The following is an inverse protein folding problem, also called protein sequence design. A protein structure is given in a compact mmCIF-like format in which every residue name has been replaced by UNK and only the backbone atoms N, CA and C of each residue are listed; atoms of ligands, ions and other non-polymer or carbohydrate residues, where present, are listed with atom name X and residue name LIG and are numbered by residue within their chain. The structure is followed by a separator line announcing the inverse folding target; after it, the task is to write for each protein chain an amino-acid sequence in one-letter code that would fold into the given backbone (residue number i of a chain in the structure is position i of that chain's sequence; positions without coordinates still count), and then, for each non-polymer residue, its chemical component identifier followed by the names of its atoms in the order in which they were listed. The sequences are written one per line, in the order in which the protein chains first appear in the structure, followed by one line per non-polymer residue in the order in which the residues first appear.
data_IF_395715365737
#
_entry.id   IF_395715365737
#
_cell.length_a   1.000
_cell.length_b   1.000
_cell.length_c   1.000
_cell.angle_alpha   90.00
_cell.angle_beta   90.00
_cell.angle_gamma   90.00
#
_symmetry.space_group_name_H-M   'P 1'
#
loop_
_entity.id
_entity.type
_entity.pdbx_description
1 polymer ?
#
# COMPACT_ATOMS: atom_id res chain seq x y z
N UNK A 1 -0.83 -17.49 -13.33
CA UNK A 1 -0.03 -16.66 -13.11
C UNK A 1 1.03 -16.25 -12.15
N UNK A 2 1.80 -15.25 -12.15
CA UNK A 2 2.79 -14.54 -11.52
C UNK A 2 2.46 -13.42 -10.60
N UNK A 3 2.76 -13.58 -9.28
CA UNK A 3 2.58 -11.83 -8.47
C UNK A 3 3.24 -11.22 -9.04
N UNK A 4 2.30 -9.55 -9.02
CA UNK A 4 3.08 -8.53 -9.78
C UNK A 4 3.78 -7.79 -8.86
N UNK A 5 5.11 -7.61 -8.61
CA UNK A 5 5.70 -6.92 -8.01
C UNK A 5 6.00 -5.48 -8.47
N UNK A 6 6.42 -4.33 -7.43
CA UNK A 6 6.43 -2.87 -8.25
C UNK A 6 7.32 -2.36 -6.98
N UNK A 7 8.63 -1.70 -7.48
CA UNK A 7 9.25 -1.15 -6.68
C UNK A 7 8.71 0.75 -6.99
N UNK A 8 8.88 1.08 -5.41
CA UNK A 8 7.90 2.40 -5.24
C UNK A 8 9.14 3.11 -4.29
N UNK A 9 9.34 4.50 -4.65
CA UNK A 9 9.94 4.91 -3.27
C UNK A 9 8.66 5.66 -2.55
N UNK A 10 8.19 5.16 -1.02
CA UNK A 10 7.38 5.59 0.28
C UNK A 10 8.21 6.37 0.98
N UNK A 11 7.82 7.17 1.50
CA UNK A 11 7.92 7.66 2.85
C UNK A 11 8.52 6.72 3.88
N UNK A 12 9.28 7.09 4.96
CA UNK A 12 10.06 6.01 5.59
C UNK A 12 8.84 6.29 6.99
N UNK A 13 9.15 5.32 7.88
CA UNK A 13 7.99 5.45 8.42
C UNK A 13 8.24 6.34 10.21
N UNK A 14 9.38 6.78 9.85
CA UNK A 14 10.69 7.67 11.14
C UNK A 14 10.40 8.83 10.07
N UNK A 15 10.36 9.41 9.32
CA UNK A 15 10.83 10.39 8.19
C UNK A 15 10.05 11.79 9.35
N UNK A 16 9.41 11.80 10.55
CA UNK A 16 9.47 13.15 11.35
C UNK A 16 10.42 13.87 11.58
N UNK A 17 11.63 14.08 10.80
CA UNK A 17 12.55 15.08 11.09
C UNK A 17 12.86 16.10 11.01
N UNK A 18 12.40 17.99 11.51
CA UNK A 18 12.83 19.00 10.71
C UNK A 18 13.53 19.19 10.04
N UNK A 19 13.92 19.44 8.49
CA UNK A 19 14.82 19.81 7.76
C UNK A 19 15.73 19.10 6.75
N UNK A 20 14.70 17.90 6.48
CA UNK A 20 15.50 16.86 5.57
C UNK A 20 14.32 17.32 4.30
N UNK A 21 15.13 17.44 2.78
CA UNK A 21 13.97 17.39 1.34
C UNK A 21 13.84 15.92 1.31
N UNK A 22 12.30 16.12 0.27
CA UNK A 22 11.88 15.04 -0.07
C UNK A 22 12.53 13.84 -0.20
N UNK A 23 13.69 13.98 -1.12
CA UNK A 23 13.85 13.44 -0.93
C UNK A 23 14.89 12.04 -0.66
N UNK A 24 15.29 12.90 0.74
CA UNK A 24 16.15 12.19 1.83
C UNK A 24 14.78 11.21 3.02
N UNK A 25 13.33 11.55 2.61
CA UNK A 25 12.38 11.07 3.30
C UNK A 25 11.46 10.04 2.92
N UNK A 26 12.26 9.20 1.80
CA UNK A 26 11.50 7.96 1.24
C UNK A 26 12.65 7.00 1.06
N UNK A 27 11.81 5.97 1.06
CA UNK A 27 12.64 4.71 0.49
C UNK A 27 12.00 3.81 -0.16
N UNK A 28 13.40 3.24 -1.20
CA UNK A 28 12.46 2.54 -2.17
C UNK A 28 12.51 0.92 -1.34
N UNK A 29 11.13 0.92 -2.07
CA UNK A 29 10.58 -1.12 -1.08
C UNK A 29 9.95 -1.77 -2.65
N UNK A 30 10.09 -2.63 -2.36
CA UNK A 30 9.63 -3.81 -3.29
C UNK A 30 8.54 -4.50 -2.28
N UNK A 31 7.02 -4.01 -3.20
CA UNK A 31 5.55 -4.52 -2.84
C UNK A 31 4.79 -5.35 -3.77
N UNK A 32 3.65 -5.65 -3.32
CA UNK A 32 3.01 -6.70 -4.29
C UNK A 32 1.73 -6.06 -4.46
N UNK A 33 1.44 -5.55 -5.53
CA UNK A 33 -0.12 -4.93 -5.89
C UNK A 33 -1.22 -6.12 -6.34
N UNK A 34 -0.81 -7.21 -6.82
CA UNK A 34 -1.30 -8.17 -7.08
C UNK A 34 -0.65 -9.21 -6.70
N UNK A 35 -1.43 -10.83 -6.17
CA UNK A 35 -1.01 -11.98 -6.15
C UNK A 35 -2.06 -13.07 -7.17
N UNK A 36 -1.77 -14.15 -7.51
CA UNK A 36 -2.43 -14.95 -8.61
C UNK A 36 -4.05 -15.46 -6.90
N UNK A 37 -3.71 -15.41 -5.84
CA UNK A 37 -4.40 -15.69 -4.64
C UNK A 37 -5.59 -14.67 -4.88
N UNK A 38 -5.21 -13.19 -5.37
CA UNK A 38 -6.45 -11.90 -5.12
C UNK A 38 -7.19 -12.79 -6.06
N UNK A 39 -7.27 -13.34 -7.15
CA UNK A 39 -8.30 -14.52 -8.31
C UNK A 39 -9.17 -14.85 -7.59
N UNK A 40 -9.04 -15.19 -6.91
CA UNK A 40 -10.20 -16.30 -6.07
C UNK A 40 -10.81 -15.91 -5.17
N UNK A 41 -10.78 -14.29 -4.94
CA UNK A 41 -11.90 -13.35 -3.92
C UNK A 41 -12.67 -12.80 -4.90
N UNK A 42 -14.08 -13.56 -5.42
CA UNK A 42 -15.26 -13.28 -6.09
C UNK A 42 -15.66 -11.59 -5.84
N UNK A 43 -15.54 -10.89 -4.41
CA UNK A 43 -15.84 -9.84 -4.19
C UNK A 43 -14.67 -8.80 -4.31
N UNK A 44 -15.25 -8.15 -5.24
CA UNK A 44 -14.38 -6.90 -5.57
C UNK A 44 -13.65 -6.25 -4.60
N UNK A 45 -14.50 -5.60 -3.97
CA UNK A 45 -14.27 -5.12 -2.43
C UNK A 45 -13.00 -5.91 -1.51
N UNK A 46 -13.62 -6.83 -1.14
CA UNK A 46 -13.14 -8.14 -0.59
C UNK A 46 -11.95 -8.25 -0.76
N UNK A 47 -11.34 -8.16 -2.20
CA UNK A 47 -10.27 -8.16 -3.03
C UNK A 47 -8.89 -7.43 -3.04
N UNK A 48 -9.49 -5.95 -3.07
CA UNK A 48 -8.93 -4.81 -2.93
C UNK A 48 -8.32 -4.70 -0.91
N UNK A 49 -9.53 -5.33 -0.23
CA UNK A 49 -8.85 -5.04 0.83
C UNK A 49 -7.74 -5.98 1.41
N UNK A 50 -8.17 -7.07 0.69
CA UNK A 50 -7.01 -8.06 1.08
C UNK A 50 -5.24 -7.89 0.21
N UNK A 51 -5.82 -7.03 -0.85
CA UNK A 51 -4.20 -6.31 -1.35
C UNK A 51 -4.02 -5.46 -0.68
N UNK A 52 -5.05 -4.61 -0.28
CA UNK A 52 -4.66 -2.90 0.41
C UNK A 52 -3.68 -3.96 2.07
N UNK A 53 -4.52 -4.51 2.54
CA UNK A 53 -3.36 -5.34 3.92
C UNK A 53 -2.54 -6.08 3.27
N UNK A 54 -1.97 -6.50 2.63
CA UNK A 54 -1.09 -7.00 2.42
C UNK A 54 -0.11 -5.95 1.85
N UNK A 55 0.02 -4.11 1.30
CA UNK A 55 0.79 -3.81 0.48
C UNK A 55 1.25 -3.14 2.55
N UNK A 56 0.15 -2.59 3.28
CA UNK A 56 0.47 -2.29 4.59
C UNK A 56 1.30 -2.93 5.09
N UNK A 57 1.64 -4.43 5.27
CA UNK A 57 2.31 -5.13 6.01
C UNK A 57 3.43 -5.02 5.26
N UNK A 58 3.68 -5.26 4.11
CA UNK A 58 5.22 -5.34 3.28
C UNK A 58 6.06 -4.06 3.37
N UNK A 59 5.13 -2.93 2.83
CA UNK A 59 5.22 -1.31 3.98
C UNK A 59 5.75 -0.99 4.96
N UNK A 60 5.52 -1.57 5.78
CA UNK A 60 5.41 -1.51 7.41
C UNK A 60 6.78 -2.56 7.55
N UNK A 61 7.27 -3.42 7.14
CA UNK A 61 8.01 -4.59 7.25
C UNK A 61 9.23 -3.66 6.72
N UNK A 62 8.84 -2.91 5.30
CA UNK A 62 10.38 -2.58 4.68
C UNK A 62 10.59 -0.74 5.78
N UNK A 63 9.73 -0.83 6.30
CA UNK A 63 10.29 0.34 7.00
C UNK A 63 9.44 1.77 6.52
N UNK A 64 8.70 1.40 5.65
CA UNK A 64 7.85 2.70 5.25
C UNK A 64 6.39 2.98 5.80
N UNK A 65 5.86 4.20 5.07
CA UNK A 65 4.48 4.08 5.85
C UNK A 65 4.11 4.97 4.58
N UNK A 66 2.61 4.09 3.70
CA UNK A 66 2.62 4.74 2.35
C UNK A 66 1.42 5.65 3.12
N UNK A 67 1.29 6.76 2.14
CA UNK A 67 0.14 7.28 1.76
C UNK A 67 -1.29 7.38 1.55
N UNK A 68 -1.76 7.48 1.16
CA UNK A 68 -3.25 7.57 0.68
C UNK A 68 -3.87 7.27 -1.02
N UNK A 69 -2.59 8.39 -1.46
CA UNK A 69 -2.08 8.46 -2.33
C UNK A 69 -1.46 7.22 -3.33
N UNK A 70 -0.51 6.59 -2.50
CA UNK A 70 0.80 5.86 -3.14
C UNK A 70 -0.33 4.38 -2.98
N UNK A 71 -1.37 4.42 -1.99
CA UNK A 71 -2.24 2.85 -1.89
C UNK A 71 -3.06 3.14 -2.86
N UNK A 72 -3.34 4.40 -3.83
CA UNK A 72 -4.66 4.04 -4.48
C UNK A 72 -3.92 4.43 -6.03
N UNK A 73 -2.93 4.66 -6.13
CA UNK A 73 -1.52 4.69 -7.27
C UNK A 73 -1.30 2.58 -7.72
N UNK A 74 -1.49 2.51 -6.59
CA UNK A 74 -0.78 1.02 -6.17
C UNK A 74 -1.65 0.26 -6.85
N UNK A 75 -3.21 0.08 -6.43
CA UNK A 75 -4.37 -0.69 -6.83
C UNK A 75 -5.27 -0.12 -7.82
N UNK A 76 -4.94 1.11 -8.70
CA UNK A 76 -5.58 1.65 -9.59
C UNK A 76 -7.03 2.10 -9.27
N UNK A 77 -7.12 2.74 -7.91
CA UNK A 77 -8.26 2.97 -7.35
C UNK A 77 -8.16 4.38 -6.49
N UNK A 78 -9.37 4.82 -6.56
CA UNK A 78 -9.81 6.46 -6.29
C UNK A 78 -9.43 6.38 -4.57
N UNK A 79 -8.75 7.74 -4.12
CA UNK A 79 -8.49 7.75 -2.91
C UNK A 79 -9.56 7.84 -2.08
N UNK A 80 -10.76 8.27 -2.26
CA UNK A 80 -11.60 7.70 -1.10
C UNK A 80 -12.41 6.25 -1.36
N UNK A 81 -12.12 5.59 -2.38
CA UNK A 81 -12.08 4.14 -1.86
C UNK A 81 -11.32 3.61 -1.04
N UNK A 82 -10.18 4.14 -1.48
CA UNK A 82 -9.04 4.06 -0.57
C UNK A 82 -9.23 3.76 1.33
N UNK A 83 -9.61 5.76 1.40
CA UNK A 83 -10.23 6.05 2.71
C UNK A 83 -11.49 5.26 3.11
N UNK A 84 -12.14 4.50 2.58
CA UNK A 84 -13.43 3.67 2.85
C UNK A 84 -12.75 2.20 3.33
N UNK A 85 -11.67 1.85 1.94
CA UNK A 85 -11.08 0.40 2.15
C UNK A 85 -10.24 0.23 4.01
N UNK A 86 -9.49 1.58 4.34
CA UNK A 86 -9.02 1.45 5.41
C UNK A 86 -9.97 1.43 6.81
N UNK A 87 -10.94 2.39 6.39
CA UNK A 87 -11.60 2.43 7.30
C UNK A 87 -12.88 1.08 7.60
N UNK A 88 -13.06 0.19 7.22
CA UNK A 88 -13.33 -1.00 7.04
C UNK A 88 -12.36 -2.05 7.83
N UNK A 89 -10.86 -2.22 7.48
CA UNK A 89 -9.80 -3.01 7.73
C UNK A 89 -9.49 -2.59 9.25
N UNK A 90 -9.96 -1.57 9.74
CA UNK A 90 -9.71 -0.61 11.02
C UNK A 90 -10.68 -1.57 12.07
N UNK A 91 -11.86 -2.09 11.43
CA UNK A 91 -13.40 -2.55 11.97
C UNK A 91 -13.31 -3.62 12.41
N UNK A 92 -12.24 -4.37 11.78
CA UNK A 92 -11.75 -5.83 11.92
C UNK A 92 -11.17 -6.17 12.97
#
# INVERSE_FOLDING_TARGET
AQPQRARVCLPRLDSAVPGRTAADQCIEIEWTPWEPADAYVADKVARRQRQLARLLAEAEAQGARPTIADLAAALDSSQPTIKRDLAALRRL
#
